data_IF_057227676243
#
_entry.id   IF_057227676243
#
_cell.length_a   1.000
_cell.length_b   1.000
_cell.length_c   1.000
_cell.angle_alpha   90.00
_cell.angle_beta   90.00
_cell.angle_gamma   90.00
#
_symmetry.space_group_name_H-M   'P 1'
#
loop_
_entity.id
_entity.type
_entity.pdbx_description
1 polymer ?
#
# COMPACT_ATOMS: atom_id res chain seq x y z
N UNK A 1 13.48 13.12 9.81
CA UNK A 1 14.28 12.06 9.58
C UNK A 1 15.47 12.56 8.00
N UNK A 2 16.40 11.62 8.34
CA UNK A 2 17.25 11.81 7.23
C UNK A 2 16.90 11.59 5.74
N UNK A 3 17.33 12.19 4.97
CA UNK A 3 16.67 11.81 3.41
C UNK A 3 17.29 10.80 3.20
N UNK A 4 18.29 10.21 3.31
CA UNK A 4 18.27 8.28 3.21
C UNK A 4 17.64 7.63 3.97
N UNK A 5 17.01 7.43 5.42
CA UNK A 5 16.06 6.85 6.03
C UNK A 5 14.71 6.90 5.13
N UNK A 6 14.23 8.04 4.51
CA UNK A 6 13.10 8.67 4.05
C UNK A 6 13.21 8.15 2.49
N UNK A 7 14.27 7.81 2.06
CA UNK A 7 14.06 7.01 0.23
C UNK A 7 14.59 5.77 0.81
N UNK A 8 15.13 5.20 1.87
CA UNK A 8 14.69 3.33 2.40
C UNK A 8 13.52 3.38 2.43
N UNK A 9 13.10 3.77 3.12
CA UNK A 9 11.42 3.65 3.48
C UNK A 9 10.43 3.26 2.82
N UNK A 10 10.55 4.83 1.88
CA UNK A 10 10.16 4.97 0.19
C UNK A 10 9.88 3.55 -0.61
N UNK A 11 11.31 3.38 -0.51
CA UNK A 11 11.97 1.84 -1.63
C UNK A 11 11.01 0.90 -1.61
N UNK A 12 11.56 0.84 -0.24
CA UNK A 12 10.60 -0.62 0.93
C UNK A 12 9.21 -0.97 0.74
N UNK A 13 8.38 0.47 1.14
CA UNK A 13 6.51 0.84 0.40
C UNK A 13 6.64 0.53 -0.98
N UNK A 14 7.57 0.80 -2.06
CA UNK A 14 7.24 0.24 -3.15
C UNK A 14 7.09 -1.12 -3.62
N UNK A 15 8.31 -1.48 -2.97
CA UNK A 15 8.85 -2.89 -2.73
C UNK A 15 7.30 -4.12 -2.32
N UNK A 16 6.68 -3.48 -1.00
CA UNK A 16 5.64 -4.25 -0.20
C UNK A 16 4.56 -4.00 -1.49
N UNK A 17 4.35 -2.97 -2.26
CA UNK A 17 3.59 -2.78 -2.69
C UNK A 17 3.28 -3.75 -3.92
N UNK A 18 4.40 -4.02 -4.52
CA UNK A 18 4.60 -4.67 -5.38
C UNK A 18 4.05 -6.28 -5.34
N UNK A 19 4.56 -6.87 -3.97
CA UNK A 19 4.16 -7.89 -3.81
C UNK A 19 2.92 -8.12 -3.43
N UNK A 20 2.19 -6.73 -2.69
CA UNK A 20 0.71 -6.76 -2.50
C UNK A 20 0.07 -7.00 -3.60
N UNK A 21 0.21 -5.93 -4.91
CA UNK A 21 -0.13 -6.24 -6.22
C UNK A 21 -0.48 -7.21 -6.83
N UNK A 22 0.53 -8.01 -6.93
CA UNK A 22 0.64 -9.37 -7.32
C UNK A 22 -0.27 -10.32 -6.91
N UNK A 23 0.35 -10.28 -5.10
CA UNK A 23 -0.81 -11.41 -4.47
C UNK A 23 -2.24 -10.76 -5.15
N UNK A 24 -2.58 -9.82 -4.91
CA UNK A 24 -4.66 -9.49 -5.04
C UNK A 24 -4.61 -10.01 -6.63
N UNK A 25 -3.59 -9.94 -7.38
CA UNK A 25 -3.93 -10.21 -8.87
C UNK A 25 -3.71 -11.69 -8.76
N UNK A 26 -3.15 -12.51 -7.96
CA UNK A 26 -3.26 -13.87 -8.09
C UNK A 26 -4.78 -14.56 -7.08
N UNK A 27 -4.75 -14.04 -6.12
CA UNK A 27 -6.04 -13.43 -5.29
C UNK A 27 -7.21 -13.74 -6.03
N UNK A 28 -7.27 -13.12 -6.92
CA UNK A 28 -8.89 -12.68 -7.60
C UNK A 28 -8.98 -13.68 -8.87
N UNK A 29 -7.39 -14.40 -9.16
CA UNK A 29 -7.68 -15.21 -10.81
C UNK A 29 -7.76 -16.66 -9.86
N UNK A 30 -7.49 -16.93 -8.89
CA UNK A 30 -7.79 -18.17 -8.55
C UNK A 30 -8.44 -18.31 -7.35
N UNK A 31 -9.41 -17.63 -7.13
CA UNK A 31 -9.89 -17.23 -5.86
C UNK A 31 -9.38 -18.01 -4.38
N UNK A 32 -8.13 -17.33 -4.42
CA UNK A 32 -6.77 -18.06 -3.22
C UNK A 32 -7.44 -16.80 -1.91
N UNK A 33 -7.95 -17.09 -0.71
CA UNK A 33 -8.34 -16.50 0.14
C UNK A 33 -6.64 -16.30 1.12
N UNK A 34 -6.15 -16.79 1.23
CA UNK A 34 -4.95 -16.63 1.57
C UNK A 34 -4.29 -15.22 0.93
N UNK A 35 -3.98 -15.54 -0.19
CA UNK A 35 -2.98 -14.41 -0.94
C UNK A 35 -3.99 -13.17 -0.98
N UNK A 36 -5.35 -13.29 -0.82
CA UNK A 36 -5.88 -12.16 -0.93
C UNK A 36 -6.26 -11.46 0.69
N UNK A 37 -5.89 -12.29 1.81
CA UNK A 37 -5.43 -11.81 3.13
C UNK A 37 -4.47 -11.05 2.84
N UNK A 38 -3.21 -11.78 2.53
CA UNK A 38 -1.86 -10.92 2.44
C UNK A 38 -1.77 -10.35 1.83
N UNK A 39 -2.24 -9.42 0.67
CA UNK A 39 -2.26 -8.30 -0.46
C UNK A 39 -3.47 -7.69 0.99
N UNK A 40 -4.27 -7.62 1.36
CA UNK A 40 -4.95 -6.58 1.97
C UNK A 40 -4.20 -5.85 2.95
N UNK A 41 -3.29 -7.16 4.11
CA UNK A 41 -2.21 -6.63 4.80
C UNK A 41 -1.25 -5.58 4.15
N UNK A 42 -0.60 -6.15 2.99
CA UNK A 42 0.31 -5.49 2.21
C UNK A 42 -0.08 -4.13 2.09
N UNK A 43 -1.26 -4.07 1.19
CA UNK A 43 -1.93 -2.63 1.40
C UNK A 43 -2.06 -1.52 2.31
N UNK A 44 -2.85 -2.28 3.52
CA UNK A 44 -2.57 -1.63 4.91
C UNK A 44 -1.09 -1.00 5.17
N UNK A 45 -0.27 -2.23 5.18
CA UNK A 45 1.21 -1.42 5.65
C UNK A 45 1.35 -0.05 4.77
N UNK A 46 1.06 -0.36 3.35
CA UNK A 46 1.22 0.50 2.65
C UNK A 46 0.95 2.29 2.83
N UNK A 47 -0.45 2.16 3.07
CA UNK A 47 -1.01 3.36 3.67
C UNK A 47 -0.66 3.61 4.81
N UNK A 48 -1.06 2.97 5.84
CA UNK A 48 -0.58 3.36 7.13
C UNK A 48 1.20 3.82 7.28
N UNK A 49 2.28 3.29 6.81
CA UNK A 49 3.26 3.41 6.58
C UNK A 49 3.50 4.29 5.96
N UNK A 50 3.12 4.89 4.63
CA UNK A 50 3.21 6.10 3.83
C UNK A 50 2.41 7.31 5.01
N UNK A 51 1.40 7.24 4.79
CA UNK A 51 0.72 8.35 5.73
C UNK A 51 1.08 8.76 6.86
N UNK A 52 1.90 7.60 7.82
CA UNK A 52 2.83 8.22 9.42
C UNK A 52 4.29 8.66 9.12
N UNK A 53 4.87 8.52 7.91
CA UNK A 53 5.96 8.76 7.32
C UNK A 53 5.88 10.10 6.64
N UNK A 54 4.84 10.08 5.90
CA UNK A 54 4.35 11.65 5.26
C UNK A 54 4.14 12.62 6.71
N UNK A 55 3.45 12.55 7.30
CA UNK A 55 3.20 13.14 8.33
C UNK A 55 4.65 13.61 9.52
N UNK A 56 5.46 12.73 9.30
CA UNK A 56 6.80 13.03 10.24
C UNK A 56 7.57 13.58 9.27
N UNK A 57 7.54 13.60 7.78
CA UNK A 57 8.38 14.52 7.05
C UNK A 57 7.96 15.74 6.64
N UNK A 58 6.54 15.69 6.81
CA UNK A 58 5.98 17.18 6.71
C UNK A 58 6.13 17.92 8.17
N UNK A 59 6.20 17.24 9.11
CA UNK A 59 6.95 18.10 10.30
C UNK A 59 8.61 18.45 10.58
N UNK A 60 9.09 17.66 9.47
CA UNK A 60 10.38 18.26 9.33
C UNK A 60 10.54 19.17 8.52
N UNK A 61 9.95 19.49 7.51
CA UNK A 61 9.73 20.52 6.18
C UNK A 61 10.85 19.41 4.83
N UNK A 62 10.31 18.52 5.15
CA UNK A 62 11.21 18.12 4.10
C UNK A 62 10.47 17.36 2.97
N UNK A 63 10.57 17.65 1.41
CA UNK A 63 10.04 17.35 -0.28
C UNK A 63 9.89 16.12 0.20
N UNK A 64 10.07 14.97 1.13
CA UNK A 64 9.54 13.45 0.92
C UNK A 64 8.09 13.84 1.21
N UNK A 65 7.88 14.36 2.26
CA UNK A 65 6.38 14.65 2.53
C UNK A 65 5.52 14.42 1.43
N UNK A 66 5.97 15.18 0.33
CA UNK A 66 4.98 15.38 -0.94
C UNK A 66 4.73 13.78 -1.41
N UNK A 67 5.99 13.15 -1.61
CA UNK A 67 6.49 11.50 -2.30
C UNK A 67 5.36 10.68 -1.12
N UNK A 68 5.63 10.62 0.08
CA UNK A 68 4.61 9.68 0.75
C UNK A 68 2.89 10.10 0.51
N UNK A 69 2.67 11.16 0.58
CA UNK A 69 1.57 11.28 0.40
C UNK A 69 0.83 11.40 -0.95
N UNK A 70 1.52 11.45 -1.73
CA UNK A 70 1.26 10.96 -3.41
C UNK A 70 1.13 9.15 -3.47
N UNK A 71 2.15 8.77 -3.07
CA UNK A 71 2.28 7.34 -3.19
C UNK A 71 0.77 6.59 -1.80
N UNK A 72 0.19 7.35 -0.66
CA UNK A 72 -0.44 7.00 -0.03
C UNK A 72 -1.65 6.87 -0.92
N UNK A 73 -1.87 8.34 -2.00
CA UNK A 73 -3.49 8.34 -2.18
C UNK A 73 -3.31 7.32 -3.48
N UNK A 74 -2.35 6.70 -4.35
CA UNK A 74 -2.16 5.69 -5.30
C UNK A 74 -2.26 4.22 -4.53
N UNK A 75 -1.64 3.82 -3.80
CA UNK A 75 -1.98 2.98 -2.71
C UNK A 75 -3.53 2.61 -2.25
N UNK A 76 -4.24 3.87 -2.00
CA UNK A 76 -5.76 4.10 -1.86
C UNK A 76 -6.57 3.54 -2.68
N UNK A 77 -6.26 4.41 -4.15
CA UNK A 77 -7.13 4.22 -5.16
C UNK A 77 -6.96 2.68 -5.66
N UNK A 78 -5.88 1.60 -5.49
CA UNK A 78 -5.57 0.40 -6.05
C UNK A 78 -6.12 -0.47 -4.44
N UNK A 79 -6.14 -0.01 -3.15
CA UNK A 79 -7.04 -0.68 -2.35
C UNK A 79 -8.05 -0.59 -2.48
N UNK A 80 -9.20 0.02 -2.59
CA UNK A 80 -10.07 0.48 -3.09
C UNK A 80 -11.27 -0.47 -4.05
N UNK A 81 -9.86 -0.35 -5.28
CA UNK A 81 -10.43 -1.15 -6.44
C UNK A 81 -10.10 -2.87 -6.19
N UNK A 82 -8.92 -3.10 -5.16
CA UNK A 82 -9.21 -4.11 -4.65
C UNK A 82 -10.15 -5.00 -4.01
N UNK A 83 -10.55 -4.09 -2.58
CA UNK A 83 -11.83 -4.55 -2.21
C UNK A 83 -12.81 -4.69 -2.78
N UNK A 84 -13.37 -3.76 -3.89
CA UNK A 84 -14.75 -4.26 -4.70
C UNK A 84 -14.80 -5.16 -5.62
N UNK A 85 -13.85 -5.47 -5.33
CA UNK A 85 -13.26 -7.31 -6.67
C UNK A 85 -13.34 -8.11 -5.45
N UNK A 86 -12.68 -8.00 -4.25
CA UNK A 86 -12.72 -9.19 -3.32
C UNK A 86 -14.54 -9.11 -2.94
N UNK A 87 -14.55 -8.41 -2.33
CA UNK A 87 -16.73 -8.97 -2.10
C UNK A 87 -17.41 -9.56 -3.13
N UNK A 88 -16.79 -9.86 -4.52
CA UNK A 88 -17.13 -10.26 -5.42
C UNK A 88 -16.74 -11.19 -5.75
N UNK A 89 -15.33 -11.91 -5.52
CA UNK A 89 -14.79 -12.77 -5.75
C UNK A 89 -14.66 -13.81 -4.98
N UNK A 90 -14.96 -13.27 -3.64
CA UNK A 90 -15.02 -14.19 -2.12
C UNK A 90 -16.21 -14.14 -1.98
N UNK A 91 -17.31 -13.84 -1.97
CA UNK A 91 -18.66 -13.91 -2.04
C UNK A 91 -18.89 -13.22 -0.63
N UNK A 92 -18.41 -12.32 -0.94
CA UNK A 92 -18.85 -12.02 0.85
C UNK A 92 -19.84 -10.91 1.18
N UNK A 93 -20.33 -10.05 -0.64
CA UNK A 93 -21.62 -9.36 -0.45
C UNK A 93 -22.14 -9.95 -2.33
#
# INVERSE_FOLDING_TARGET
>A
MDTRNGLVNFTLFVFIFVFAFVFSIDALSQSNTLYGVLALLGFVVCLAGSLFNGIMAQKGGEAMAVWFFSYAVIAGIITVWYLTRCGTAFGWW
#
